data_IF_896413828325
#
_entry.id   IF_896413828325
#
_cell.length_a   1.000
_cell.length_b   1.000
_cell.length_c   1.000
_cell.angle_alpha   90.00
_cell.angle_beta   90.00
_cell.angle_gamma   90.00
#
_symmetry.space_group_name_H-M   'P 1'
#
loop_
_entity.id
_entity.type
_entity.pdbx_description
1 polymer ?
#
# COMPACT_ATOMS: atom_id res chain seq x y z
N UNK A 1 -19.50 -25.49 -1.25
CA UNK A 1 -19.54 -24.27 -2.41
C UNK A 1 -21.32 -24.09 -1.92
N UNK A 2 -21.85 -23.05 -1.62
CA UNK A 2 -23.39 -22.93 -1.50
C UNK A 2 -24.28 -22.99 -2.25
N UNK A 3 -25.62 -23.33 -2.23
CA UNK A 3 -26.82 -23.26 -3.11
C UNK A 3 -26.71 -22.07 -3.63
N UNK A 4 -26.71 -21.14 -3.57
CA UNK A 4 -26.79 -19.24 -3.17
C UNK A 4 -25.62 -19.09 -4.52
N UNK A 5 -24.08 -19.43 -4.16
CA UNK A 5 -23.28 -19.08 -5.30
C UNK A 5 -23.37 -19.77 -6.48
N UNK A 6 -24.15 -21.61 -6.28
CA UNK A 6 -23.87 -22.49 -7.82
C UNK A 6 -25.05 -21.45 -8.52
N UNK A 7 -26.64 -21.00 -8.38
CA UNK A 7 -27.20 -20.39 -8.61
C UNK A 7 -26.78 -18.75 -9.08
N UNK A 8 -26.25 -18.09 -7.95
CA UNK A 8 -25.32 -16.66 -8.96
C UNK A 8 -24.49 -16.93 -10.13
N UNK A 9 -23.74 -18.28 -9.84
CA UNK A 9 -22.57 -18.55 -11.04
C UNK A 9 -23.62 -19.13 -12.32
N UNK A 10 -24.77 -19.95 -12.30
CA UNK A 10 -25.24 -20.32 -13.30
C UNK A 10 -26.29 -18.75 -14.02
N UNK A 11 -26.65 -17.69 -12.66
CA UNK A 11 -26.94 -16.70 -13.61
C UNK A 11 -26.17 -15.91 -14.70
N UNK A 12 -24.84 -15.94 -14.18
CA UNK A 12 -24.09 -15.09 -14.80
C UNK A 12 -23.78 -15.79 -16.59
N UNK A 13 -23.43 -16.89 -16.67
CA UNK A 13 -23.22 -17.98 -17.56
C UNK A 13 -24.80 -17.78 -18.33
N UNK A 14 -25.91 -17.92 -18.35
CA UNK A 14 -27.00 -17.39 -18.98
C UNK A 14 -26.81 -16.37 -19.60
N UNK A 15 -26.41 -15.33 -18.59
CA UNK A 15 -25.88 -13.54 -19.23
C UNK A 15 -25.66 -13.85 -21.02
N UNK A 16 -24.52 -14.36 -20.68
CA UNK A 16 -23.43 -14.42 -21.79
C UNK A 16 -24.15 -15.28 -23.03
N UNK A 17 -25.27 -15.96 -22.76
CA UNK A 17 -26.17 -16.99 -23.52
C UNK A 17 -25.43 -18.72 -23.88
N UNK A 18 -24.74 -18.63 -22.91
CA UNK A 18 -24.27 -20.42 -22.27
C UNK A 18 -25.40 -21.22 -22.07
N UNK A 19 -25.53 -22.25 -22.43
CA UNK A 19 -26.60 -23.11 -21.64
C UNK A 19 -25.84 -23.97 -20.82
N UNK A 20 -26.24 -24.48 -19.39
CA UNK A 20 -25.61 -25.23 -18.46
C UNK A 20 -24.24 -26.09 -18.94
N UNK A 21 -24.56 -27.03 -19.95
CA UNK A 21 -23.48 -28.42 -20.58
C UNK A 21 -22.30 -27.46 -20.83
N UNK A 22 -22.73 -25.88 -21.53
CA UNK A 22 -21.81 -25.09 -22.55
C UNK A 22 -20.39 -24.30 -21.62
N UNK A 23 -21.37 -24.53 -20.77
CA UNK A 23 -20.77 -23.38 -19.34
C UNK A 23 -19.89 -24.59 -18.52
N UNK A 24 -20.13 -25.48 -18.13
CA UNK A 24 -19.70 -26.92 -17.31
C UNK A 24 -18.40 -27.01 -18.69
N UNK A 25 -18.30 -27.06 -19.76
CA UNK A 25 -17.41 -27.04 -20.68
C UNK A 25 -16.35 -26.19 -20.86
N UNK A 26 -16.65 -24.68 -20.29
CA UNK A 26 -16.11 -23.52 -20.51
C UNK A 26 -15.17 -23.14 -19.04
N UNK A 27 -15.98 -24.14 -18.11
CA UNK A 27 -15.63 -23.79 -16.70
C UNK A 27 -14.43 -25.01 -17.08
N UNK A 28 -14.57 -26.36 -17.34
CA UNK A 28 -13.26 -27.21 -16.79
C UNK A 28 -12.26 -27.01 -18.26
N UNK A 29 -12.31 -25.96 -18.93
CA UNK A 29 -11.36 -25.93 -19.69
C UNK A 29 -10.79 -24.12 -18.83
N UNK A 30 -11.30 -23.97 -17.97
CA UNK A 30 -10.91 -23.06 -16.51
C UNK A 30 -11.49 -21.40 -17.30
N UNK A 31 -12.10 -21.27 -18.16
CA UNK A 31 -12.74 -19.97 -18.11
C UNK A 31 -14.17 -19.42 -17.55
N UNK A 32 -14.12 -18.15 -17.14
CA UNK A 32 -15.37 -17.45 -16.62
C UNK A 32 -16.49 -17.01 -17.59
N UNK A 33 -16.94 -16.72 -17.08
CA UNK A 33 -18.43 -16.38 -17.76
C UNK A 33 -17.98 -14.68 -18.69
N UNK A 34 -17.16 -14.13 -18.04
CA UNK A 34 -17.00 -12.72 -18.52
C UNK A 34 -16.41 -12.95 -19.68
N UNK A 35 -14.99 -13.97 -19.54
CA UNK A 35 -14.16 -14.70 -20.67
C UNK A 35 -14.78 -14.71 -21.82
N UNK A 36 -15.79 -15.25 -22.04
CA UNK A 36 -16.88 -15.66 -23.19
C UNK A 36 -17.16 -14.25 -23.91
N UNK A 37 -17.78 -13.57 -22.49
CA UNK A 37 -18.48 -12.30 -23.55
C UNK A 37 -17.27 -11.90 -24.40
N UNK A 38 -16.04 -11.48 -23.32
CA UNK A 38 -14.85 -10.80 -24.46
C UNK A 38 -15.31 -11.79 -25.37
N UNK A 39 -14.94 -12.57 -25.52
CA UNK A 39 -14.70 -13.60 -26.89
C UNK A 39 -15.54 -12.97 -27.97
N UNK A 40 -16.84 -13.04 -27.57
CA UNK A 40 -18.03 -12.91 -28.62
C UNK A 40 -17.84 -11.00 -28.79
N UNK A 41 -17.80 -10.27 -27.83
CA UNK A 41 -17.08 -9.11 -28.07
C UNK A 41 -16.02 -8.79 -29.50
N UNK A 42 -14.98 -9.57 -29.10
CA UNK A 42 -14.09 -9.14 -30.57
C UNK A 42 -14.05 -9.95 -31.47
N UNK A 43 -15.52 -10.70 -31.71
CA UNK A 43 -15.34 -11.85 -32.87
C UNK A 43 -16.91 -10.99 -33.41
N UNK A 44 -16.78 -10.26 -34.50
CA UNK A 44 -18.23 -9.78 -35.59
C UNK A 44 -19.33 -10.60 -35.81
N UNK A 45 -19.11 -11.92 -35.93
CA UNK A 45 -19.96 -12.67 -36.22
C UNK A 45 -20.95 -13.76 -34.98
N UNK A 46 -22.35 -13.83 -35.01
CA UNK A 46 -22.60 -14.88 -34.71
C UNK A 46 -22.21 -16.53 -34.28
N UNK A 47 -21.11 -16.34 -33.24
CA UNK A 47 -20.26 -18.05 -33.67
C UNK A 47 -21.10 -18.60 -33.01
N UNK A 48 -21.46 -19.78 -33.73
CA UNK A 48 -22.34 -21.11 -33.17
C UNK A 48 -21.13 -21.51 -31.42
N UNK A 49 -21.93 -22.06 -30.88
CA UNK A 49 -21.47 -23.14 -29.99
C UNK A 49 -19.90 -23.74 -30.36
N UNK A 50 -20.10 -25.35 -31.32
CA UNK A 50 -19.17 -25.38 -32.18
C UNK A 50 -17.75 -24.83 -31.97
N UNK A 51 -17.59 -23.59 -32.75
CA UNK A 51 -16.89 -22.40 -32.93
C UNK A 51 -16.41 -22.30 -31.66
N UNK A 52 -16.60 -21.85 -31.23
CA UNK A 52 -16.49 -21.22 -29.78
C UNK A 52 -16.05 -22.08 -28.79
N UNK A 53 -16.24 -23.20 -28.89
CA UNK A 53 -15.68 -24.38 -28.08
C UNK A 53 -14.32 -24.78 -28.66
N UNK A 54 -14.54 -24.80 -29.90
CA UNK A 54 -12.87 -25.28 -30.71
C UNK A 54 -12.04 -23.84 -30.67
N UNK A 55 -12.59 -23.11 -30.05
CA UNK A 55 -11.27 -22.13 -29.85
C UNK A 55 -11.27 -21.54 -28.51
N UNK A 56 -12.04 -22.28 -27.66
CA UNK A 56 -11.39 -22.26 -26.18
C UNK A 56 -10.48 -23.16 -26.20
N UNK A 57 -10.70 -24.30 -26.87
CA UNK A 57 -9.78 -25.74 -26.81
C UNK A 57 -8.79 -25.38 -27.32
N UNK A 58 -8.16 -24.63 -28.36
CA UNK A 58 -7.02 -24.39 -29.23
C UNK A 58 -6.41 -23.56 -28.34
N UNK A 59 -7.34 -22.26 -27.60
CA UNK A 59 -6.50 -21.28 -26.92
C UNK A 59 -5.70 -21.67 -25.93
N UNK A 60 -6.58 -22.76 -24.73
CA UNK A 60 -6.01 -23.72 -23.41
C UNK A 60 -5.14 -24.66 -24.11
N UNK A 61 -4.90 -24.90 -25.57
CA UNK A 61 -4.23 -26.15 -25.61
C UNK A 61 -2.71 -25.44 -25.98
N UNK A 62 -2.79 -23.66 -26.60
CA UNK A 62 -1.63 -23.02 -26.90
C UNK A 62 -0.87 -22.92 -25.70
N UNK A 63 -2.05 -22.23 -24.64
CA UNK A 63 -1.12 -21.95 -23.25
C UNK A 63 -0.80 -22.72 -22.06
N UNK A 64 -1.50 -24.41 -22.53
CA UNK A 64 -0.73 -25.75 -21.68
C UNK A 64 0.77 -25.97 -22.46
N UNK A 65 0.80 -26.02 -24.15
CA UNK A 65 2.50 -26.00 -24.78
C UNK A 65 2.77 -24.90 -24.22
N UNK A 66 2.76 -24.07 -24.21
CA UNK A 66 3.95 -22.51 -23.75
C UNK A 66 3.97 -22.72 -22.11
N UNK A 67 3.26 -23.67 -21.26
CA UNK A 67 3.25 -23.48 -19.88
C UNK A 67 3.34 -24.84 -19.09
N UNK A 68 3.47 -25.64 -20.02
CA UNK A 68 3.48 -27.15 -19.78
C UNK A 68 3.16 -27.71 -17.85
N UNK A 69 4.40 -27.39 -17.39
CA UNK A 69 4.53 -27.32 -15.91
C UNK A 69 4.14 -26.80 -14.95
N UNK A 70 4.09 -25.59 -15.75
CA UNK A 70 3.42 -24.33 -14.50
C UNK A 70 2.16 -23.85 -14.76
N UNK A 71 1.56 -24.29 -15.68
CA UNK A 71 -0.03 -24.21 -15.86
C UNK A 71 -0.60 -24.93 -15.21
N UNK A 72 -0.50 -26.25 -14.99
CA UNK A 72 -1.10 -27.21 -14.08
C UNK A 72 -0.91 -26.62 -12.24
N UNK A 73 0.02 -26.02 -12.14
CA UNK A 73 0.52 -25.58 -10.81
C UNK A 73 -0.31 -24.57 -10.92
N UNK A 74 -0.40 -23.28 -11.83
CA UNK A 74 -1.07 -22.00 -11.75
C UNK A 74 -2.94 -22.30 -11.64
N UNK A 75 -3.51 -23.48 -12.29
CA UNK A 75 -4.49 -23.87 -11.59
C UNK A 75 -5.16 -24.33 -10.47
N UNK A 76 -3.91 -25.22 -9.61
CA UNK A 76 -4.17 -25.79 -8.90
C UNK A 76 -4.23 -25.27 -7.37
N UNK A 77 -3.37 -23.73 -7.99
CA UNK A 77 -3.83 -22.43 -6.88
C UNK A 77 -5.27 -22.05 -6.94
N UNK A 78 -5.90 -22.40 -7.71
CA UNK A 78 -7.27 -21.62 -7.78
C UNK A 78 -7.19 -20.53 -9.23
N UNK A 79 -6.51 -20.70 -10.02
CA UNK A 79 -6.10 -19.39 -10.58
C UNK A 79 -7.52 -19.43 -12.12
N UNK A 80 -7.16 -19.07 -12.91
CA UNK A 80 -7.87 -19.36 -14.09
C UNK A 80 -6.61 -19.38 -15.69
N UNK A 81 -7.59 -19.79 -16.53
CA UNK A 81 -7.23 -19.78 -17.71
C UNK A 81 -6.81 -18.55 -18.27
N UNK A 82 -7.96 -17.72 -18.09
CA UNK A 82 -7.90 -16.16 -18.44
C UNK A 82 -6.92 -15.39 -17.76
N UNK A 83 -6.90 -15.49 -16.78
CA UNK A 83 -5.83 -14.60 -15.87
C UNK A 83 -4.29 -14.69 -16.19
N UNK A 84 -4.28 -16.70 -16.73
CA UNK A 84 -2.62 -16.58 -17.07
C UNK A 84 -2.53 -16.36 -18.87
N UNK A 85 -3.49 -16.17 -19.53
CA UNK A 85 -3.41 -15.37 -20.84
C UNK A 85 -3.25 -14.20 -20.43
N UNK A 86 -3.76 -13.54 -19.88
CA UNK A 86 -3.57 -11.99 -19.91
C UNK A 86 -2.35 -11.88 -19.15
N UNK A 87 -1.57 -12.51 -18.03
CA UNK A 87 -0.44 -12.66 -17.76
C UNK A 87 0.77 -13.05 -18.84
N UNK A 88 0.44 -13.80 -19.77
CA UNK A 88 1.29 -14.17 -20.60
C UNK A 88 1.40 -13.11 -21.83
N UNK A 89 -0.21 -12.54 -22.02
CA UNK A 89 0.13 -10.95 -23.73
C UNK A 89 0.93 -9.86 -22.56
N UNK A 90 0.35 -9.76 -21.31
CA UNK A 90 1.39 -8.53 -21.00
C UNK A 90 2.90 -8.85 -20.60
N UNK A 91 3.28 -10.53 -21.48
CA UNK A 91 4.48 -10.71 -21.69
C UNK A 91 5.43 -11.31 -20.32
N UNK A 92 4.57 -11.10 -19.00
CA UNK A 92 5.27 -12.31 -18.43
C UNK A 92 4.75 -13.74 -18.26
N UNK A 93 6.25 -14.06 -17.74
CA UNK A 93 6.48 -15.84 -17.62
C UNK A 93 5.20 -16.06 -15.77
N UNK A 94 4.20 -17.11 -16.02
CA UNK A 94 3.47 -17.33 -15.05
C UNK A 94 4.35 -17.71 -13.66
N UNK A 95 5.48 -18.14 -13.41
CA UNK A 95 6.03 -17.91 -12.15
C UNK A 95 6.42 -16.31 -12.00
N UNK A 96 6.85 -15.88 -12.75
CA UNK A 96 6.73 -14.35 -12.84
C UNK A 96 5.59 -13.47 -12.11
N UNK A 97 4.37 -13.98 -12.45
CA UNK A 97 3.41 -13.62 -12.46
C UNK A 97 2.47 -13.72 -10.95
N UNK A 98 3.07 -15.17 -10.64
CA UNK A 98 3.08 -15.64 -9.36
C UNK A 98 3.64 -14.65 -8.35
N UNK A 99 5.12 -14.39 -8.67
CA UNK A 99 5.31 -13.75 -7.21
C UNK A 99 5.46 -12.44 -7.48
N UNK A 100 4.43 -11.83 -8.55
CA UNK A 100 4.17 -10.16 -8.29
C UNK A 100 2.74 -10.81 -7.36
N UNK A 101 1.74 -11.61 -7.96
CA UNK A 101 0.20 -11.58 -7.13
C UNK A 101 0.86 -12.00 -5.84
N UNK A 102 1.73 -12.77 -5.51
CA UNK A 102 1.92 -12.87 -4.20
C UNK A 102 2.71 -11.68 -3.18
N UNK A 103 2.52 -10.69 -4.09
CA UNK A 103 2.75 -9.22 -3.36
C UNK A 103 2.03 -8.58 -3.52
N UNK A 104 0.86 -8.52 -4.06
CA UNK A 104 -0.45 -7.47 -3.63
C UNK A 104 -0.54 -7.09 -5.39
N UNK A 105 0.16 -7.70 -6.43
CA UNK A 105 -0.04 -7.30 -7.49
C UNK A 105 -0.98 -8.14 -8.18
N UNK A 106 -2.37 -7.89 -8.10
CA UNK A 106 -3.25 -9.09 -8.43
C UNK A 106 -3.68 -9.17 -9.82
N UNK A 107 -3.06 -8.48 -10.79
CA UNK A 107 -3.46 -8.63 -12.12
C UNK A 107 -1.98 -8.04 -12.87
N UNK A 108 -1.77 -8.35 -14.55
CA UNK A 108 -0.63 -7.97 -15.13
C UNK A 108 -0.80 -6.44 -15.04
N UNK A 109 -1.74 -5.59 -15.30
CA UNK A 109 -2.50 -3.93 -15.04
C UNK A 109 -1.59 -3.49 -14.48
N UNK A 110 -1.51 -4.04 -12.39
CA UNK A 110 -1.03 -3.79 -11.87
C UNK A 110 0.39 -3.68 -11.71
N UNK A 111 1.22 -5.28 -12.02
CA UNK A 111 2.65 -4.82 -12.34
C UNK A 111 3.28 -4.39 -13.64
N UNK A 112 2.77 -4.19 -14.20
CA UNK A 112 3.28 -3.97 -16.00
C UNK A 112 3.79 -2.62 -15.46
N UNK A 113 3.15 -1.52 -15.21
CA UNK A 113 4.42 -0.46 -15.15
C UNK A 113 5.56 -0.47 -14.28
N UNK A 114 5.38 -1.03 -13.39
CA UNK A 114 6.67 -1.47 -11.92
C UNK A 114 7.71 -2.02 -12.82
N UNK A 115 7.30 -3.11 -13.66
CA UNK A 115 8.39 -3.93 -14.54
C UNK A 115 8.62 -3.26 -15.74
N UNK A 116 7.99 -2.22 -16.22
CA UNK A 116 8.16 -1.12 -17.77
C UNK A 116 9.58 -0.53 -17.19
N UNK A 117 9.28 0.01 -15.70
CA UNK A 117 10.59 0.78 -15.39
C UNK A 117 11.32 -0.24 -14.21
N UNK A 118 11.61 -1.53 -14.98
CA UNK A 118 12.28 -2.64 -14.20
C UNK A 118 13.11 -2.83 -12.73
N UNK A 119 11.88 -2.58 -12.43
CA UNK A 119 11.03 -2.91 -10.45
C UNK A 119 11.35 -4.37 -10.47
N UNK A 120 11.85 -5.27 -9.72
CA UNK A 120 11.20 -6.68 -9.11
C UNK A 120 9.91 -6.52 -8.59
N UNK A 121 9.26 -7.65 -8.26
CA UNK A 121 8.23 -7.69 -7.94
C UNK A 121 8.12 -7.51 -6.21
N UNK A 122 9.49 -7.68 -5.92
CA UNK A 122 9.78 -7.90 -4.36
C UNK A 122 10.11 -6.09 -3.89
N UNK A 123 10.94 -4.86 -5.06
CA UNK A 123 11.11 -3.73 -4.98
C UNK A 123 9.94 -2.95 -5.17
N UNK A 124 8.65 -3.36 -5.88
CA UNK A 124 7.52 -3.05 -6.26
C UNK A 124 6.75 -2.80 -4.87
N UNK A 125 6.82 -4.21 -4.33
CA UNK A 125 6.10 -4.61 -3.17
C UNK A 125 6.77 -3.56 -1.80
N UNK A 126 7.67 -3.16 -1.44
CA UNK A 126 8.55 -2.22 -0.83
C UNK A 126 8.16 -1.04 -0.71
N UNK A 127 7.77 -0.42 -1.92
CA UNK A 127 7.00 0.80 -2.08
C UNK A 127 5.84 0.73 -1.98
N UNK A 128 5.05 -0.16 -2.32
CA UNK A 128 3.52 0.08 -2.40
C UNK A 128 3.01 -0.11 -1.13
N UNK A 129 4.06 -0.91 -0.21
CA UNK A 129 3.79 -0.79 1.57
C UNK A 129 3.82 0.34 1.90
N UNK A 130 4.69 1.50 1.07
CA UNK A 130 4.78 2.71 1.90
C UNK A 130 3.83 3.95 1.36
N UNK A 131 2.82 3.45 0.61
CA UNK A 131 2.00 4.09 0.04
C UNK A 131 1.95 4.59 -1.26
N UNK A 132 3.23 4.33 -2.01
CA UNK A 132 3.71 4.43 -3.54
C UNK A 132 2.45 3.63 -4.59
N UNK A 133 2.18 4.15 -4.63
CA UNK A 133 1.03 3.48 -6.41
C UNK A 133 1.79 2.98 -7.50
N UNK A 134 2.74 4.15 -7.82
CA UNK A 134 3.49 4.10 -9.05
C UNK A 134 4.74 4.65 -9.47
N UNK A 135 5.25 3.76 -10.15
CA UNK A 135 6.61 3.55 -10.29
C UNK A 135 7.46 4.91 -10.61
N UNK A 136 6.59 6.12 -11.40
CA UNK A 136 6.89 7.28 -11.84
C UNK A 136 7.50 8.29 -10.93
N UNK A 137 6.82 8.31 -9.22
CA UNK A 137 6.57 8.30 -8.21
C UNK A 137 7.80 7.99 -7.29
N UNK A 138 8.57 7.07 -7.72
CA UNK A 138 9.79 6.28 -7.07
C UNK A 138 10.96 7.13 -7.64
N UNK A 139 10.95 7.31 -8.89
CA UNK A 139 12.19 7.95 -9.71
C UNK A 139 12.26 9.23 -8.83
N UNK A 140 10.88 10.56 -8.80
CA UNK A 140 11.08 11.36 -8.20
C UNK A 140 11.60 11.10 -6.59
N UNK A 141 11.35 10.09 -6.08
CA UNK A 141 11.43 9.95 -4.29
C UNK A 141 13.32 9.36 -4.63
N UNK A 142 13.74 8.74 -5.34
CA UNK A 142 15.52 8.50 -5.13
C UNK A 142 15.89 9.67 -5.64
N UNK A 143 15.42 10.69 -6.92
CA UNK A 143 16.07 11.85 -6.77
C UNK A 143 15.71 13.04 -5.72
N UNK A 144 15.36 12.60 -4.92
CA UNK A 144 15.11 13.57 -3.25
C UNK A 144 16.26 12.32 -2.32
N UNK A 145 16.86 11.49 -2.66
CA UNK A 145 17.89 10.29 -1.87
C UNK A 145 16.16 9.99 -1.11
N UNK A 146 15.16 9.85 -0.97
CA UNK A 146 14.22 9.08 -0.14
C UNK A 146 14.18 7.55 -1.16
N UNK A 147 14.79 6.52 0.73
CA UNK A 147 14.64 4.92 -0.45
C UNK A 147 13.03 4.44 0.29
N UNK A 148 12.74 3.22 -0.21
CA UNK A 148 11.35 2.27 -0.10
C UNK A 148 11.97 2.19 1.83
N UNK A 149 13.00 2.16 2.33
CA UNK A 149 13.48 1.29 3.73
C UNK A 149 13.18 2.62 4.66
N UNK A 150 13.47 3.74 4.19
CA UNK A 150 13.58 5.47 4.97
C UNK A 150 12.01 5.57 4.80
N UNK A 151 11.32 5.66 3.89
CA UNK A 151 10.11 5.46 3.97
C UNK A 151 9.27 4.28 4.71
N UNK A 152 9.41 3.18 4.73
CA UNK A 152 8.65 1.99 5.43
C UNK A 152 9.28 2.17 7.12
N UNK A 153 10.39 2.56 7.14
CA UNK A 153 10.39 2.88 9.34
C UNK A 153 9.76 4.09 9.49
N UNK A 154 9.24 5.19 8.69
CA UNK A 154 8.33 6.43 9.06
C UNK A 154 6.80 5.55 8.59
N UNK A 155 6.16 5.25 7.82
CA UNK A 155 4.60 5.29 7.49
C UNK A 155 4.14 3.53 8.38
N UNK A 156 5.04 3.00 8.53
CA UNK A 156 4.79 1.38 9.73
C UNK A 156 4.36 2.48 11.23
N UNK A 157 4.66 3.56 11.53
CA UNK A 157 3.97 3.87 12.80
C UNK A 157 2.95 4.69 12.73
N UNK A 158 2.02 4.31 11.22
CA UNK A 158 0.70 4.94 11.22
C UNK A 158 1.08 7.02 10.73
N UNK A 159 2.14 7.22 10.23
CA UNK A 159 2.71 8.78 9.56
C UNK A 159 1.88 8.31 8.21
N UNK A 160 0.83 9.27 7.47
CA UNK A 160 0.60 8.92 6.01
C UNK A 160 2.05 9.50 5.70
N UNK A 161 1.62 8.92 4.06
CA UNK A 161 3.05 9.38 3.27
C UNK A 161 3.13 10.97 3.04
N UNK A 162 1.82 11.51 2.34
CA UNK A 162 2.23 13.22 2.44
C UNK A 162 2.71 14.24 3.56
N UNK A 163 2.14 13.79 4.61
CA UNK A 163 2.90 13.79 6.05
C UNK A 163 4.36 13.44 5.99
N UNK A 164 4.77 12.19 5.63
CA UNK A 164 6.51 11.52 6.21
C UNK A 164 7.30 12.01 4.64
N UNK A 165 6.78 12.62 3.91
CA UNK A 165 7.36 13.61 3.03
C UNK A 165 7.59 14.98 3.16
N UNK A 166 6.99 15.63 3.29
CA UNK A 166 7.16 16.87 3.85
C UNK A 166 7.83 17.09 5.16
N UNK A 167 8.25 16.18 6.27
CA UNK A 167 9.34 16.14 7.15
C UNK A 167 10.04 15.80 6.28
N UNK A 168 10.60 14.46 5.69
CA UNK A 168 11.50 14.53 4.64
C UNK A 168 12.08 15.92 3.89
N UNK A 169 11.51 16.46 2.97
CA UNK A 169 11.97 17.74 2.52
C UNK A 169 12.28 18.77 3.38
N UNK A 170 11.79 18.71 4.35
CA UNK A 170 12.33 19.63 5.56
C UNK A 170 13.92 19.47 6.60
N UNK A 171 14.38 18.07 5.78
CA UNK A 171 15.58 17.79 5.92
C UNK A 171 15.35 16.80 7.67
N UNK A 172 14.23 16.71 8.23
CA UNK A 172 14.24 15.71 8.97
C UNK A 172 14.96 14.36 8.89
N UNK A 173 15.78 13.42 9.91
CA UNK A 173 16.09 12.12 9.57
C UNK A 173 14.87 11.42 9.79
N UNK A 174 14.27 10.42 8.93
CA UNK A 174 13.76 8.70 9.03
C UNK A 174 13.15 8.73 10.05
N UNK A 175 14.57 8.08 10.87
CA UNK A 175 13.98 7.71 12.49
C UNK A 175 13.62 8.47 13.26
N UNK A 176 13.53 9.86 13.03
CA UNK A 176 13.08 10.48 13.85
C UNK A 176 11.96 10.95 13.86
N UNK A 177 10.72 10.89 11.96
CA UNK A 177 9.96 11.67 12.53
C UNK A 177 8.76 10.52 13.62
N UNK A 178 8.52 9.55 13.63
CA UNK A 178 7.45 8.61 14.27
C UNK A 178 7.80 9.41 15.54
N UNK A 179 8.40 9.61 16.32
CA UNK A 179 8.89 10.31 17.46
C UNK A 179 8.09 11.94 17.54
N UNK A 180 8.19 12.29 16.58
CA UNK A 180 7.31 14.03 16.57
C UNK A 180 5.96 13.78 16.45
N UNK A 181 5.76 12.67 15.71
CA UNK A 181 4.12 12.69 14.80
C UNK A 181 3.59 11.85 15.94
N UNK A 182 4.10 11.17 16.68
CA UNK A 182 3.12 10.55 18.07
C UNK A 182 3.02 12.03 18.79
N UNK A 183 3.83 12.61 19.12
CA UNK A 183 3.97 13.36 20.00
C UNK A 183 2.70 14.37 19.34
N UNK A 184 2.42 14.48 18.42
CA UNK A 184 1.00 15.93 17.16
C UNK A 184 2.23 16.78 17.03
N UNK A 185 3.37 16.54 17.14
CA UNK A 185 3.98 18.34 16.42
C UNK A 185 3.55 17.89 14.71
N UNK A 186 3.90 18.75 14.42
CA UNK A 186 4.09 19.55 12.89
C UNK A 186 5.73 19.81 12.85
N UNK A 187 6.33 19.47 11.27
CA UNK A 187 7.72 19.73 11.06
C UNK A 187 8.00 21.37 11.71
N UNK A 188 7.46 22.13 11.64
CA UNK A 188 7.07 23.98 12.27
C UNK A 188 7.15 23.43 13.26
N UNK A 189 6.75 23.26 14.31
CA UNK A 189 7.07 23.27 15.75
C UNK A 189 8.27 22.25 16.21
N UNK A 190 8.60 21.63 15.60
CA UNK A 190 9.82 20.56 15.99
C UNK A 190 10.91 22.12 15.57
N UNK A 191 10.49 22.41 14.27
CA UNK A 191 11.85 23.51 14.11
C UNK A 191 11.57 24.73 15.21
N UNK A 192 10.83 25.08 15.73
CA UNK A 192 10.71 25.84 16.80
C UNK A 192 10.95 25.84 18.25
N UNK A 193 10.59 24.15 18.45
CA UNK A 193 12.09 23.83 19.64
C UNK A 193 13.33 24.28 19.68
N UNK A 194 13.84 23.95 18.74
CA UNK A 194 15.66 24.61 18.40
C UNK A 194 16.48 23.91 19.41
N UNK A 195 16.54 24.46 20.58
CA UNK A 195 17.75 23.83 21.46
C UNK A 195 16.94 22.97 22.21
N UNK A 196 15.37 23.11 22.65
CA UNK A 196 14.70 22.53 23.62
C UNK A 196 14.51 21.05 22.91
N UNK A 197 14.77 20.30 22.18
CA UNK A 197 14.86 18.86 21.55
C UNK A 197 15.92 18.33 22.17
N UNK A 198 16.83 18.95 22.87
CA UNK A 198 17.71 18.42 23.59
C UNK A 198 17.33 17.86 24.99
N UNK A 199 15.95 18.24 25.58
CA UNK A 199 15.17 17.27 26.44
C UNK A 199 14.86 15.76 25.90
N UNK A 200 14.82 14.95 24.64
CA UNK A 200 14.59 14.37 24.13
C UNK A 200 13.35 13.94 24.24
N UNK A 201 12.33 13.02 23.91
CA UNK A 201 11.33 12.70 23.66
C UNK A 201 10.12 12.32 24.92
N UNK A 202 11.00 11.69 25.63
CA UNK A 202 10.02 11.24 27.05
C UNK A 202 9.45 12.92 28.23
N UNK A 203 10.71 13.08 28.01
CA UNK A 203 10.30 14.51 28.60
C UNK A 203 9.19 15.19 27.64
N UNK A 204 9.69 15.56 26.53
CA UNK A 204 8.57 16.35 25.88
C UNK A 204 6.52 15.51 26.09
N UNK A 205 6.70 14.65 26.00
CA UNK A 205 5.89 13.99 26.13
C UNK A 205 5.19 14.03 27.92
N UNK A 206 5.78 13.82 28.55
CA UNK A 206 5.74 14.23 29.91
C UNK A 206 4.92 15.64 30.12
N UNK A 207 5.73 16.85 29.64
CA UNK A 207 5.43 18.09 30.01
C UNK A 207 3.99 18.12 28.71
N UNK A 208 3.98 17.57 27.29
CA UNK A 208 2.73 17.70 27.32
C UNK A 208 1.43 17.14 27.74
N UNK A 209 1.82 15.85 28.36
CA UNK A 209 0.55 15.24 29.05
C UNK A 209 0.10 16.29 30.07
N UNK A 210 0.95 17.15 30.98
CA UNK A 210 0.60 17.83 32.20
C UNK A 210 0.11 18.77 31.69
N UNK A 211 -0.32 18.61 30.53
CA UNK A 211 -1.14 20.23 29.63
C UNK A 211 -0.06 21.92 29.86
N UNK A 212 0.71 21.52 29.49
CA UNK A 212 1.72 22.27 29.30
C UNK A 212 1.88 23.20 27.86
N UNK A 213 1.53 24.24 27.79
CA UNK A 213 1.12 24.90 26.19
C UNK A 213 2.62 25.00 25.60
N UNK A 214 2.82 24.29 24.52
CA UNK A 214 3.94 24.36 23.70
C UNK A 214 4.67 25.76 23.52
N UNK A 215 4.25 26.74 23.33
CA UNK A 215 5.05 28.21 23.89
C UNK A 215 5.82 28.31 25.31
N UNK A 216 4.95 27.52 25.92
CA UNK A 216 5.90 27.14 27.29
C UNK A 216 6.64 26.43 27.11
N UNK A 217 6.95 25.20 26.50
CA UNK A 217 7.92 24.37 26.48
C UNK A 217 8.74 25.21 25.51
N UNK A 218 8.91 26.01 24.54
CA UNK A 218 10.01 26.48 24.00
C UNK A 218 10.86 27.38 24.73
N UNK A 219 10.21 28.09 25.25
CA UNK A 219 10.11 28.73 26.62
C UNK A 219 11.14 28.43 27.65
N UNK A 220 11.30 27.63 27.62
CA UNK A 220 11.41 26.84 29.13
C UNK A 220 13.05 27.30 29.59
N UNK A 221 14.13 27.43 29.02
CA UNK A 221 15.00 27.83 29.19
C UNK A 221 15.20 29.35 29.83
N UNK A 222 14.47 30.08 29.09
CA UNK A 222 14.38 31.97 29.22
C UNK A 222 13.65 31.89 30.74
N UNK A 223 12.27 31.10 31.29
CA UNK A 223 11.70 30.77 32.24
C UNK A 223 12.33 30.64 33.46
N UNK A 224 13.05 29.73 33.23
CA UNK A 224 13.95 28.65 34.17
C UNK A 224 15.59 29.32 34.73
N UNK A 225 16.11 29.67 33.46
CA UNK A 225 17.61 30.78 33.53
C UNK A 225 18.26 29.17 33.45
N UNK A 226 18.19 28.35 33.49
CA UNK A 226 19.05 27.14 33.03
C UNK A 226 19.03 26.45 31.80
N UNK A 227 20.00 26.10 31.38
CA UNK A 227 20.14 25.29 29.96
C UNK A 227 19.43 23.69 30.20
N UNK A 228 18.87 23.92 28.43
CA UNK A 228 18.67 22.62 28.53
C UNK A 228 19.15 20.90 28.84
N UNK A 229 20.06 21.22 29.14
CA UNK A 229 21.10 20.08 29.98
C UNK A 229 21.15 20.41 31.36
N UNK A 230 20.83 21.23 32.00
CA UNK A 230 20.57 21.46 33.09
C UNK A 230 19.11 21.35 34.25
N UNK A 231 18.42 20.85 33.32
CA UNK A 231 16.94 20.79 33.64
C UNK A 231 16.53 19.63 33.86
N UNK A 232 16.68 19.45 35.22
CA UNK A 232 16.37 17.70 35.75
C UNK A 232 14.70 17.95 35.76
N UNK A 233 14.15 16.47 36.03
CA UNK A 233 12.94 15.97 36.50
C UNK A 233 12.01 16.89 37.83
N UNK A 234 13.11 17.61 38.38
CA UNK A 234 12.48 18.57 39.25
C UNK A 234 11.99 19.70 39.02
N UNK A 235 12.82 20.56 38.13
CA UNK A 235 12.91 21.60 37.30
C UNK A 235 11.02 21.74 36.97
N UNK A 236 11.23 20.25 36.10
CA UNK A 236 9.82 20.46 35.06
C UNK A 236 8.60 19.89 35.82
N UNK A 237 8.61 19.60 37.17
CA UNK A 237 8.07 19.48 38.19
C UNK A 237 7.16 21.20 38.41
N UNK A 238 8.50 21.92 38.88
CA UNK A 238 8.20 23.51 39.25
C UNK A 238 7.50 23.89 38.59
N UNK A 239 7.92 23.99 37.01
CA UNK A 239 7.19 24.20 35.86
C UNK A 239 6.03 24.29 35.73
N UNK A 240 5.59 22.83 35.62
CA UNK A 240 4.15 22.30 35.79
C UNK A 240 3.01 23.19 36.85
N UNK A 241 3.68 23.21 38.12
CA UNK A 241 2.95 23.56 39.30
C UNK A 241 2.91 25.40 39.17
N UNK A 242 4.01 25.99 38.13
CA UNK A 242 3.78 27.12 37.71
C UNK A 242 2.78 27.60 36.80
N UNK A 243 1.93 26.79 36.10
CA UNK A 243 0.83 26.88 35.58
C UNK A 243 -0.63 26.73 35.93
N UNK A 244 -1.46 27.67 35.99
CA UNK A 244 -2.45 27.58 36.82
C UNK A 244 -3.49 26.60 36.24
N UNK A 245 -4.22 25.71 37.00
CA UNK A 245 -4.97 25.08 36.11
C UNK A 245 -5.85 25.16 35.36
N UNK A 246 -6.24 26.47 35.05
CA UNK A 246 -7.70 27.03 34.38
C UNK A 246 -6.51 27.23 32.65
N UNK A 247 -5.37 26.81 32.35
CA UNK A 247 -4.69 26.96 31.71
C UNK A 247 -4.46 25.51 31.12
N UNK A 248 -4.80 24.37 31.64
CA UNK A 248 -4.35 23.60 31.69
C UNK A 248 -5.49 22.39 30.16
N UNK A 249 -6.45 23.34 29.64
CA UNK A 249 -7.46 22.43 29.64
C UNK A 249 -7.98 22.74 27.93
N UNK A 250 -6.90 23.49 26.79
CA UNK A 250 -7.25 23.77 25.43
C UNK A 250 -6.32 22.95 24.69
N UNK A 251 -5.91 21.40 24.50
CA UNK A 251 -5.15 20.70 23.73
C UNK A 251 -5.08 21.43 21.78
N UNK A 252 -4.05 21.83 21.92
CA UNK A 252 -4.02 22.66 20.49
C UNK A 252 -3.86 21.71 19.18
N UNK A 253 -3.45 20.74 19.76
CA UNK A 253 -2.89 19.25 18.86
C UNK A 253 -4.04 18.13 18.62
N UNK A 254 -5.29 18.83 19.30
CA UNK A 254 -6.58 17.83 19.14
C UNK A 254 -7.56 18.50 18.11
N UNK A 255 -7.11 19.62 17.08
CA UNK A 255 -7.93 20.18 16.37
C UNK A 255 -7.83 19.41 14.96
#
# INVERSE_FOLDING_TARGET
MNRATKQADAERWARVGLEPEQAAVAQRLGFRAGDIERLRRSTPNELDWPEIERRLRATADAVRARAAKRFTSWIAEGNTVAEAIAWLDAGFQLSAAWGWRARGFPTPQHAQPWRAEGYTAEAAERWTHTGVQHPAQVRELLRRRITADALWDITRYGVPLDVALDWLDRGFAPSAIPGWYELGFTPEQVRELGQARSLGHERLRYLLARGVPFATIVNLSTLTGLTWAEIDDGDLIAVIDMIPPTHRGTDPLRS
#
